data_IF_618881952773
#
_entry.id   IF_618881952773
#
_cell.length_a   1.000
_cell.length_b   1.000
_cell.length_c   1.000
_cell.angle_alpha   90.00
_cell.angle_beta   90.00
_cell.angle_gamma   90.00
#
_symmetry.space_group_name_H-M   'P 1'
#
loop_
_entity.id
_entity.type
_entity.pdbx_description
1 polymer ?
#
# COMPACT_ATOMS: atom_id res chain seq x y z
N UNK A 1 -25.99 -15.02 1.49
CA UNK A 1 -25.22 -15.31 1.71
C UNK A 1 -24.05 -16.32 1.46
N UNK A 2 -24.05 -16.51 0.29
CA UNK A 2 -23.30 -18.16 -0.44
C UNK A 2 -22.46 -18.60 -0.27
N UNK A 3 -23.00 -19.60 0.71
CA UNK A 3 -21.33 -20.14 1.19
C UNK A 3 -20.14 -20.43 0.31
N UNK A 4 -20.64 -20.62 -0.87
CA UNK A 4 -19.37 -21.14 -1.63
C UNK A 4 -18.50 -19.57 -2.34
N UNK A 5 -18.76 -18.32 -1.63
CA UNK A 5 -18.36 -17.48 -1.74
C UNK A 5 -16.83 -17.11 -0.44
N UNK A 6 -17.71 -17.76 0.58
CA UNK A 6 -16.73 -17.96 1.44
C UNK A 6 -15.42 -18.48 1.31
N UNK A 7 -16.08 -20.16 1.03
CA UNK A 7 -14.48 -20.94 0.71
C UNK A 7 -13.78 -20.49 -0.41
N UNK A 8 -14.40 -19.86 -1.63
CA UNK A 8 -13.25 -18.90 -2.43
C UNK A 8 -12.67 -18.07 -1.82
N UNK A 9 -12.83 -17.00 -0.60
CA UNK A 9 -12.38 -16.35 -0.41
C UNK A 9 -11.27 -16.47 0.58
N UNK A 10 -11.45 -17.63 1.31
CA UNK A 10 -10.41 -17.60 2.54
C UNK A 10 -9.24 -18.71 1.37
N UNK A 11 -9.70 -19.48 0.47
CA UNK A 11 -8.66 -20.27 -0.75
C UNK A 11 -7.76 -18.94 -1.20
N UNK A 12 -8.29 -17.78 -1.72
CA UNK A 12 -7.95 -16.81 -2.03
C UNK A 12 -6.83 -16.22 -1.19
N UNK A 13 -7.04 -15.63 0.24
CA UNK A 13 -6.17 -15.32 1.18
C UNK A 13 -5.28 -16.64 1.75
N UNK A 14 -5.16 -17.81 1.07
CA UNK A 14 -4.09 -18.74 1.94
C UNK A 14 -3.36 -18.13 0.65
N UNK A 15 -3.35 -18.19 -0.68
CA UNK A 15 -3.01 -18.25 -2.17
C UNK A 15 -2.14 -16.46 -1.94
N UNK A 16 -2.67 -15.59 -0.95
CA UNK A 16 -1.80 -14.03 -1.42
C UNK A 16 -0.41 -14.10 -1.01
N UNK A 17 -0.38 -13.03 -1.75
CA UNK A 17 1.40 -13.24 -0.99
C UNK A 17 2.05 -12.78 0.36
N UNK A 18 2.71 -12.90 1.07
CA UNK A 18 2.93 -12.59 2.71
C UNK A 18 2.62 -11.30 2.75
N UNK A 19 3.25 -10.41 2.09
CA UNK A 19 2.74 -8.94 2.16
C UNK A 19 1.72 -8.75 2.07
N UNK A 20 0.72 -9.24 1.73
CA UNK A 20 -0.70 -9.27 1.57
C UNK A 20 -1.54 -9.42 2.70
N UNK A 21 -0.66 -10.58 2.87
CA UNK A 21 -1.62 -11.68 4.66
C UNK A 21 -1.33 -10.98 5.65
N UNK A 22 0.35 -10.01 5.78
CA UNK A 22 0.53 -9.38 6.88
C UNK A 22 0.00 -7.78 6.94
N UNK A 23 -0.90 -7.12 6.18
CA UNK A 23 -1.73 -5.78 5.75
C UNK A 23 -1.81 -5.68 7.54
N UNK A 24 -1.88 -4.85 8.49
CA UNK A 24 -2.68 -4.20 9.38
C UNK A 24 -4.36 -4.25 9.49
N UNK A 25 -4.97 -4.51 10.79
CA UNK A 25 -6.19 -4.17 10.47
C UNK A 25 -6.47 -3.07 10.49
N UNK A 26 -5.83 -2.48 11.94
CA UNK A 26 -6.21 -1.22 12.40
C UNK A 26 -4.60 -0.17 12.30
N UNK A 27 -4.88 0.82 12.63
CA UNK A 27 -3.55 2.22 12.46
C UNK A 27 -2.69 1.89 13.68
N UNK A 28 -3.19 1.54 14.49
CA UNK A 28 -1.55 0.70 15.95
C UNK A 28 -0.74 -0.31 15.62
N UNK A 29 -1.71 -0.82 14.40
CA UNK A 29 -0.10 -1.96 13.94
C UNK A 29 0.16 -2.16 12.90
N UNK A 30 0.05 -0.36 12.41
CA UNK A 30 0.99 -0.08 11.21
C UNK A 30 2.69 0.44 11.65
N UNK A 31 3.47 -0.05 10.81
CA UNK A 31 5.13 0.39 11.21
C UNK A 31 5.33 1.35 10.57
N UNK A 32 6.49 2.24 11.22
CA UNK A 32 7.01 2.83 10.58
C UNK A 32 6.39 4.22 10.30
N UNK A 33 5.51 4.48 10.25
CA UNK A 33 4.86 5.85 10.26
C UNK A 33 4.36 6.90 11.57
N UNK A 34 4.83 6.33 12.99
CA UNK A 34 3.92 7.50 13.87
C UNK A 34 3.68 8.76 13.94
N UNK A 35 4.67 9.38 13.00
CA UNK A 35 4.07 10.50 12.63
C UNK A 35 3.26 10.77 12.29
N UNK A 36 2.56 9.67 11.51
CA UNK A 36 1.11 9.97 11.32
C UNK A 36 0.01 9.17 11.57
N UNK A 37 0.30 8.23 12.26
CA UNK A 37 -0.61 7.40 13.02
C UNK A 37 -0.39 7.22 14.64
N UNK A 38 0.72 7.50 14.66
CA UNK A 38 0.82 8.01 16.68
C UNK A 38 -0.33 9.03 17.12
N UNK A 39 -0.19 9.16 18.47
CA UNK A 39 -1.16 9.74 18.96
C UNK A 39 -1.03 11.52 18.76
N UNK A 40 -2.14 11.79 18.57
CA UNK A 40 -1.77 13.31 17.95
C UNK A 40 -1.98 13.20 16.57
N UNK A 41 -1.61 11.99 16.11
CA UNK A 41 -1.02 12.32 14.79
C UNK A 41 -1.98 12.91 13.53
N UNK A 42 -1.56 13.16 12.27
CA UNK A 42 -3.07 14.21 11.19
C UNK A 42 -4.08 12.89 10.99
N UNK A 43 -3.53 11.62 10.61
CA UNK A 43 -4.70 10.56 10.22
C UNK A 43 -5.35 9.87 11.69
N UNK A 44 -4.42 9.90 12.86
CA UNK A 44 -5.35 9.70 13.88
C UNK A 44 -6.49 10.56 14.19
N UNK A 45 -6.48 12.35 14.01
CA UNK A 45 -6.90 12.85 14.02
C UNK A 45 -8.31 13.23 12.95
N UNK A 46 -7.98 12.83 11.91
CA UNK A 46 -8.97 12.70 10.89
C UNK A 46 -10.38 11.28 11.17
N UNK A 47 -9.70 10.27 11.85
CA UNK A 47 -10.08 9.12 11.61
C UNK A 47 -11.46 9.25 13.36
N UNK A 48 -10.69 10.29 13.92
CA UNK A 48 -11.67 10.87 14.78
C UNK A 48 -12.68 11.46 14.83
N UNK A 49 -12.83 12.20 13.85
CA UNK A 49 -13.63 13.07 13.20
C UNK A 49 -14.76 12.32 12.08
N UNK A 50 -14.90 10.89 12.31
CA UNK A 50 -15.05 10.02 11.60
C UNK A 50 -15.08 10.25 9.51
N UNK A 51 -14.84 11.33 9.48
CA UNK A 51 -14.06 11.81 7.93
C UNK A 51 -13.09 11.98 7.58
N UNK A 52 -12.36 11.30 6.75
CA UNK A 52 -10.69 11.07 6.00
C UNK A 52 -10.74 12.58 5.26
N UNK A 53 -11.68 13.54 4.20
CA UNK A 53 -11.75 13.93 3.50
C UNK A 53 -10.50 13.61 2.56
N UNK A 54 -10.05 14.89 1.66
CA UNK A 54 -8.87 14.38 0.83
C UNK A 54 -7.89 14.76 1.18
N UNK A 55 -7.05 13.07 0.92
CA UNK A 55 -5.65 13.08 1.10
C UNK A 55 -4.66 12.61 0.20
N UNK A 56 -3.55 13.18 -0.30
CA UNK A 56 -2.45 12.83 -1.23
C UNK A 56 -1.10 12.20 0.10
N UNK A 57 -0.78 10.65 -0.22
CA UNK A 57 -0.16 10.14 0.48
C UNK A 57 1.46 10.08 -0.27
N UNK A 58 2.21 10.71 0.12
CA UNK A 58 3.80 11.03 -0.82
C UNK A 58 4.54 10.03 0.18
N UNK A 59 5.37 9.25 -0.54
CA UNK A 59 6.64 8.61 -0.69
C UNK A 59 7.32 7.39 -1.41
N UNK A 60 8.15 7.00 -0.46
CA UNK A 60 8.75 5.87 -1.48
C UNK A 60 7.93 4.62 -1.43
N UNK A 61 8.33 3.42 -2.36
CA UNK A 61 7.73 2.44 -2.42
C UNK A 61 7.39 1.41 -1.15
N UNK A 62 6.92 0.55 -1.00
CA UNK A 62 7.00 -0.53 0.35
C UNK A 62 6.53 0.33 2.09
N UNK A 63 6.04 1.66 1.30
CA UNK A 63 6.37 2.89 2.97
C UNK A 63 4.68 2.34 3.39
N UNK A 64 3.94 1.64 3.12
CA UNK A 64 2.49 1.44 3.36
C UNK A 64 1.38 2.34 3.22
N UNK A 65 1.62 3.41 2.02
CA UNK A 65 1.15 3.99 1.34
C UNK A 65 -0.98 3.39 1.13
N UNK A 66 -1.11 2.36 0.47
CA UNK A 66 -2.05 1.33 0.14
C UNK A 66 -2.35 1.02 1.25
N UNK A 67 -1.53 0.32 2.16
CA UNK A 67 -2.22 -0.48 3.82
C UNK A 67 -2.67 0.89 4.07
N UNK A 68 -2.48 2.44 4.69
CA UNK A 68 -2.88 3.05 5.17
C UNK A 68 -4.22 3.70 4.63
N UNK A 69 -4.50 3.39 3.29
CA UNK A 69 -5.13 3.50 2.49
C UNK A 69 -6.66 2.95 3.08
N UNK A 70 -6.39 1.36 3.55
CA UNK A 70 -7.42 0.42 3.64
C UNK A 70 -7.57 0.51 5.06
N UNK A 71 -6.55 0.72 5.73
CA UNK A 71 -7.00 0.63 7.32
C UNK A 71 -7.66 1.87 7.63
N UNK A 72 -7.58 3.20 7.00
CA UNK A 72 -8.64 4.27 7.41
C UNK A 72 -10.20 3.71 6.69
N UNK A 73 -10.27 3.36 5.24
CA UNK A 73 -11.45 3.28 5.25
C UNK A 73 -12.00 2.47 6.30
N UNK A 74 -11.54 1.09 6.48
CA UNK A 74 -12.21 0.18 7.49
C UNK A 74 -12.07 1.08 8.84
N UNK A 75 -11.30 1.95 9.39
CA UNK A 75 -11.32 2.49 10.63
C UNK A 75 -12.96 3.42 10.53
N UNK A 76 -12.86 4.29 9.37
CA UNK A 76 -14.23 5.06 9.20
C UNK A 76 -15.56 4.45 8.49
N UNK A 77 -15.61 3.18 8.44
CA UNK A 77 -16.79 2.42 8.11
C UNK A 77 -17.40 2.48 6.84
N UNK A 78 -15.65 2.87 5.70
CA UNK A 78 -16.70 3.44 4.44
C UNK A 78 -16.20 2.37 3.67
N UNK A 79 -16.61 1.98 2.44
CA UNK A 79 -16.27 1.21 1.34
C UNK A 79 -14.90 1.44 0.61
N UNK A 80 -14.23 0.83 0.23
CA UNK A 80 -13.11 1.09 -0.14
C UNK A 80 -12.95 0.93 -1.60
N UNK A 81 -12.72 2.15 -2.46
CA UNK A 81 -12.54 1.42 -4.25
C UNK A 81 -11.48 1.94 -4.44
N UNK A 82 -10.57 0.94 -4.55
CA UNK A 82 -9.19 0.74 -5.62
C UNK A 82 -9.03 0.83 -7.18
N UNK A 83 -9.10 2.22 -7.33
CA UNK A 83 -8.07 2.72 -8.61
C UNK A 83 -6.69 2.73 -8.94
N UNK A 84 -6.63 1.83 -9.76
CA UNK A 84 -4.94 2.51 -10.02
C UNK A 84 -4.51 2.98 -11.31
N UNK A 85 -4.09 4.20 -11.28
CA UNK A 85 -4.06 5.29 -12.45
C UNK A 85 -3.47 4.71 -13.78
N UNK A 86 -2.69 3.20 -13.43
CA UNK A 86 -1.92 2.34 -14.62
C UNK A 86 -2.68 2.25 -15.59
N UNK A 87 -3.79 1.65 -14.49
CA UNK A 87 -4.88 0.78 -15.51
C UNK A 87 -6.52 1.26 -15.49
N UNK A 88 -6.61 2.16 -14.69
CA UNK A 88 -8.09 2.74 -14.95
C UNK A 88 -8.11 4.25 -15.59
N UNK A 89 -9.53 4.14 -16.40
CA UNK A 89 -9.57 5.69 -17.00
C UNK A 89 -10.49 6.05 -16.60
N UNK A 90 -10.83 7.58 -17.19
CA UNK A 90 -11.98 8.22 -16.66
C UNK A 90 -13.27 7.50 -16.76
N UNK A 91 -13.51 6.76 -17.36
CA UNK A 91 -14.40 5.41 -17.22
C UNK A 91 -15.15 5.08 -15.98
N UNK A 92 -13.51 4.57 -15.30
CA UNK A 92 -13.50 3.34 -14.28
C UNK A 92 -13.62 4.49 -13.05
N UNK A 93 -13.05 6.09 -13.30
CA UNK A 93 -13.59 6.71 -12.04
C UNK A 93 -14.57 7.66 -11.79
N UNK A 94 -15.50 7.79 -13.13
CA UNK A 94 -17.21 7.74 -12.90
C UNK A 94 -17.65 6.55 -12.52
N UNK A 95 -17.56 5.35 -12.77
CA UNK A 95 -18.10 4.04 -12.33
C UNK A 95 -18.60 4.14 -10.69
N UNK A 96 -16.42 4.76 -9.97
CA UNK A 96 -16.70 4.21 -8.98
C UNK A 96 -17.16 5.94 -8.19
N UNK A 97 -17.50 6.70 -8.68
CA UNK A 97 -18.21 8.07 -8.07
C UNK A 97 -19.98 7.49 -8.15
N UNK A 98 -19.98 7.03 -9.14
CA UNK A 98 -21.80 6.68 -9.31
C UNK A 98 -22.04 5.26 -8.56
N UNK A 99 -20.95 4.79 -8.37
CA UNK A 99 -21.31 3.43 -6.98
C UNK A 99 -21.16 4.41 -5.95
N UNK A 100 -20.58 5.34 -5.28
CA UNK A 100 -20.43 5.76 -4.35
C UNK A 100 -21.55 6.28 -4.28
N UNK A 101 -22.28 7.29 -4.86
CA UNK A 101 -23.48 7.93 -4.79
C UNK A 101 -25.24 7.00 -4.69
N UNK A 102 -24.72 5.54 -4.94
CA UNK A 102 -25.70 4.36 -4.63
C UNK A 102 -25.65 4.22 -3.40
N UNK A 103 -24.28 4.23 -2.93
CA UNK A 103 -23.86 3.08 -1.51
C UNK A 103 -24.33 3.84 -0.63
N UNK A 104 -24.29 5.62 -0.87
CA UNK A 104 -24.98 6.32 0.45
C UNK A 104 -25.94 7.26 0.47
N UNK A 105 -26.50 6.58 -0.87
CA UNK A 105 -28.06 7.12 -0.96
C UNK A 105 -28.80 5.56 -0.83
N UNK A 106 -28.73 4.41 -0.69
CA UNK A 106 -29.34 3.03 -0.77
C UNK A 106 -28.71 2.62 1.12
N UNK A 107 -27.47 2.82 0.97
CA UNK A 107 -26.77 1.63 2.20
C UNK A 107 -26.70 3.09 3.03
N UNK A 108 -27.03 4.40 2.89
CA UNK A 108 -25.85 5.71 4.23
C UNK A 108 -24.64 5.17 4.38
N UNK A 109 -23.63 4.47 3.67
CA UNK A 109 -22.07 3.82 3.66
C UNK A 109 -21.93 4.81 2.47
N UNK A 110 -20.75 5.50 3.20
CA UNK A 110 -19.80 6.63 3.03
C UNK A 110 -18.43 5.70 1.94
N UNK A 111 -17.80 6.58 1.14
CA UNK A 111 -16.68 5.84 -0.14
C UNK A 111 -15.55 6.20 -0.02
N UNK A 112 -14.18 5.28 0.33
CA UNK A 112 -13.23 5.83 0.21
C UNK A 112 -12.54 5.78 -1.42
N UNK A 113 -12.69 7.02 -1.76
CA UNK A 113 -11.60 5.93 -3.17
C UNK A 113 -10.24 6.49 -3.39
N UNK A 114 -9.79 5.35 -3.20
CA UNK A 114 -8.28 5.59 -3.61
C UNK A 114 -7.69 5.33 -4.60
N UNK A 115 -6.73 6.10 -4.72
CA UNK A 115 -6.24 5.95 -6.31
C UNK A 115 -4.26 5.83 -5.94
N UNK A 116 -3.81 4.90 -6.41
CA UNK A 116 -2.55 4.31 -6.40
C UNK A 116 -1.63 5.08 -7.83
N UNK A 117 -0.19 5.39 -7.93
CA UNK A 117 0.42 6.11 -8.66
C UNK A 117 -1.17 7.00 -9.09
N UNK A 118 -1.20 8.28 -8.40
CA UNK A 118 -2.07 9.06 -8.87
C UNK A 118 -1.67 10.12 -9.88
N UNK A 119 -0.08 10.40 -9.75
CA UNK A 119 0.89 11.28 -11.01
C UNK A 119 0.59 10.43 -12.30
N UNK A 120 0.11 9.28 -12.50
CA UNK A 120 -0.39 9.16 -13.65
C UNK A 120 -1.48 9.72 -14.44
N UNK A 121 -2.52 9.92 -13.41
CA UNK A 121 -3.73 10.31 -14.01
C UNK A 121 -3.66 12.08 -14.52
N UNK A 122 -4.01 11.95 -16.20
CA UNK A 122 -3.78 13.16 -16.84
C UNK A 122 -5.07 13.75 -16.12
N UNK A 123 -4.71 15.93 -16.64
CA UNK A 123 -5.67 16.41 -15.85
C UNK A 123 -7.17 16.41 -15.81
N UNK A 124 -7.72 15.88 -16.75
CA UNK A 124 -8.95 15.91 -17.35
C UNK A 124 -9.38 14.62 -16.44
N UNK A 125 -8.98 13.68 -15.81
CA UNK A 125 -9.30 12.56 -14.30
C UNK A 125 -9.03 13.26 -13.50
N UNK A 126 -7.82 14.03 -13.14
CA UNK A 126 -7.77 14.69 -11.61
C UNK A 126 -9.17 15.46 -11.45
N UNK A 127 -9.22 16.16 -12.73
CA UNK A 127 -10.35 17.78 -12.31
C UNK A 127 -11.70 17.13 -12.28
N UNK A 128 -12.36 15.45 -13.04
CA UNK A 128 -13.27 14.64 -12.68
C UNK A 128 -13.58 14.24 -11.36
N UNK A 129 -12.75 14.49 -10.27
CA UNK A 129 -13.29 14.26 -8.82
C UNK A 129 -13.44 15.28 -8.20
N UNK A 130 -12.73 16.55 -8.82
CA UNK A 130 -13.42 17.74 -7.99
C UNK A 130 -14.92 17.88 -7.35
N UNK A 131 -15.62 17.42 -7.95
CA UNK A 131 -17.36 17.83 -7.92
C UNK A 131 -17.35 16.83 -6.79
N UNK A 132 -16.60 15.61 -6.87
CA UNK A 132 -17.21 14.63 -5.54
C UNK A 132 -16.45 14.98 -4.60
N UNK A 133 -15.58 16.03 -4.58
CA UNK A 133 -14.86 16.17 -3.26
C UNK A 133 -15.35 17.43 -2.56
N UNK A 134 -15.90 18.25 -3.23
CA UNK A 134 -16.60 19.36 -2.80
C UNK A 134 -17.57 18.74 -2.52
N UNK A 135 -18.17 18.45 -3.16
CA UNK A 135 -20.01 17.91 -2.17
C UNK A 135 -19.77 17.01 -1.04
N UNK A 136 -18.52 16.48 -1.02
CA UNK A 136 -18.55 15.34 0.50
C UNK A 136 -18.92 13.88 0.01
N UNK A 137 -19.55 13.80 -1.38
CA UNK A 137 -19.83 12.04 -1.63
C UNK A 137 -18.89 11.42 -1.74
N UNK A 138 -17.46 11.59 -1.65
CA UNK A 138 -16.37 10.28 -1.50
C UNK A 138 -15.04 11.12 -0.27
N UNK A 139 -14.58 10.42 0.17
CA UNK A 139 -13.43 10.50 0.55
C UNK A 139 -12.29 10.24 -0.49
N UNK A 140 -11.34 10.42 -0.26
CA UNK A 140 -10.16 10.34 -0.99
C UNK A 140 -8.32 10.12 -0.66
N UNK A 141 -7.90 9.12 -1.15
CA UNK A 141 -6.64 8.87 -1.05
C UNK A 141 -6.08 8.81 -2.28
N UNK A 142 -5.06 9.65 -2.81
CA UNK A 142 -4.14 9.60 -3.74
C UNK A 142 -2.85 9.47 -3.33
N UNK A 143 -2.34 8.32 -3.89
CA UNK A 143 -1.04 7.71 -3.53
C UNK A 143 0.15 7.46 -4.59
N UNK A 144 1.07 8.50 -4.53
CA UNK A 144 2.29 8.12 -5.28
C UNK A 144 3.75 8.39 -4.67
N UNK A 145 4.79 7.93 -5.43
CA UNK A 145 6.04 8.29 -5.22
C UNK A 145 6.72 9.28 -5.52
N UNK A 146 6.02 9.80 -6.30
CA UNK A 146 6.53 11.19 -7.16
C UNK A 146 6.37 12.42 -7.07
N UNK A 147 6.96 13.61 -6.38
CA UNK A 147 6.82 14.82 -5.69
C UNK A 147 5.34 15.45 -6.40
N UNK A 148 4.52 15.34 -5.64
CA UNK A 148 3.08 15.88 -5.85
C UNK A 148 2.67 17.09 -6.07
N UNK A 149 3.48 17.80 -6.15
CA UNK A 149 3.35 19.60 -6.68
C UNK A 149 3.87 19.67 -7.91
N UNK A 150 4.45 18.63 -8.66
CA UNK A 150 4.70 18.59 -10.03
C UNK A 150 3.67 17.94 -10.75
N UNK A 151 3.43 16.49 -10.24
CA UNK A 151 2.42 16.05 -10.97
C UNK A 151 1.00 15.89 -10.53
N UNK A 152 0.71 16.28 -9.59
CA UNK A 152 -0.84 16.84 -8.90
C UNK A 152 -1.14 17.54 -9.36
N UNK A 153 -2.48 17.80 -9.89
CA UNK A 153 -2.74 19.45 -10.28
C UNK A 153 -3.67 20.34 -8.64
N UNK A 154 -3.22 21.72 -8.98
CA UNK A 154 -3.04 22.60 -8.48
C UNK A 154 -4.65 22.95 -7.66
N UNK A 155 -5.63 22.78 -8.19
CA UNK A 155 -7.17 22.32 -7.54
C UNK A 155 -6.98 20.97 -6.53
N UNK A 156 -6.47 19.63 -7.24
CA UNK A 156 -6.63 18.89 -6.36
C UNK A 156 -6.04 18.99 -4.79
N UNK A 157 -4.78 19.51 -5.45
CA UNK A 157 -3.80 19.69 -4.17
C UNK A 157 -3.87 20.98 -3.24
N UNK A 158 -4.95 21.92 -3.80
CA UNK A 158 -5.49 23.00 -3.03
C UNK A 158 -6.53 22.64 -1.69
N UNK A 159 -7.21 21.28 -2.17
CA UNK A 159 -8.51 20.58 -1.81
C UNK A 159 -7.81 19.47 -0.54
N UNK A 160 -6.15 19.23 -1.43
CA UNK A 160 -6.10 18.07 -0.40
C UNK A 160 -4.85 18.20 0.80
N UNK A 161 -4.88 17.33 1.60
CA UNK A 161 -3.73 17.18 3.04
C UNK A 161 -2.28 16.56 2.34
N UNK A 162 -1.21 16.53 1.94
CA UNK A 162 0.22 16.24 1.53
C UNK A 162 0.34 15.74 2.59
N UNK A 163 0.73 14.39 3.08
CA UNK A 163 1.10 13.66 4.15
C UNK A 163 2.17 13.14 3.75
N UNK A 164 3.86 12.67 3.84
CA UNK A 164 4.26 12.13 3.33
C UNK A 164 5.12 10.83 4.13
N UNK A 165 5.11 9.95 4.01
CA UNK A 165 5.64 8.94 4.50
C UNK A 165 7.18 8.77 4.43
N UNK A 166 7.35 8.07 5.32
CA UNK A 166 9.27 8.06 5.34
C UNK A 166 9.42 6.26 5.19
N UNK A 167 10.89 6.26 4.47
CA UNK A 167 11.17 4.69 3.98
C UNK A 167 11.40 4.22 6.03
N UNK A 168 10.74 3.09 5.87
CA UNK A 168 11.16 2.12 6.95
C UNK A 168 12.23 2.02 7.74
N UNK A 169 12.77 2.15 9.22
CA UNK A 169 13.84 2.20 9.98
C UNK A 169 13.83 0.25 10.14
N UNK A 170 15.58 0.46 10.10
CA UNK A 170 15.78 -1.32 10.44
C UNK A 170 14.99 -2.04 11.48
N UNK A 171 14.70 -0.86 12.80
CA UNK A 171 13.75 -1.36 13.77
C UNK A 171 12.41 -1.69 13.16
N UNK A 172 11.68 -0.96 12.64
CA UNK A 172 10.84 -1.16 11.54
C UNK A 172 10.23 -2.70 11.10
N UNK A 173 11.52 -2.44 9.90
CA UNK A 173 11.99 -3.59 9.23
C UNK A 173 12.34 -4.61 9.94
N UNK A 174 13.14 -5.05 10.85
CA UNK A 174 13.06 -6.09 12.10
C UNK A 174 11.58 -6.47 12.47
N UNK A 175 10.32 -5.49 12.81
CA UNK A 175 9.75 -6.00 13.56
C UNK A 175 8.54 -6.32 12.79
N UNK A 176 8.44 -5.99 11.05
CA UNK A 176 7.72 -6.91 9.99
C UNK A 176 8.25 -7.78 9.53
N UNK A 177 9.90 -8.02 9.63
CA UNK A 177 10.00 -9.68 9.66
C UNK A 177 9.92 -10.48 10.30
N UNK A 178 10.18 -10.30 11.73
CA UNK A 178 9.39 -10.91 12.80
C UNK A 178 7.92 -11.74 12.73
N UNK A 179 7.20 -10.55 12.45
CA UNK A 179 5.68 -10.68 11.66
C UNK A 179 6.02 -12.03 10.51
N UNK A 180 6.50 -11.61 9.49
CA UNK A 180 6.64 -12.65 8.13
C UNK A 180 6.90 -13.96 8.65
N UNK A 181 7.91 -14.01 9.86
CA UNK A 181 8.52 -15.26 10.48
C UNK A 181 7.70 -15.94 10.87
N UNK A 182 6.96 -15.45 12.06
CA UNK A 182 6.13 -16.41 12.34
C UNK A 182 4.91 -16.51 11.68
N UNK A 183 4.40 -15.70 10.91
CA UNK A 183 3.21 -16.00 9.31
C UNK A 183 3.68 -17.52 9.04
N UNK A 184 4.62 -17.60 8.46
CA UNK A 184 5.41 -18.56 7.71
C UNK A 184 5.66 -19.91 8.26
N UNK A 185 5.97 -19.64 9.97
CA UNK A 185 6.40 -20.97 10.91
C UNK A 185 7.43 -21.48 10.48
N UNK A 186 8.63 -20.73 9.75
CA UNK A 186 9.99 -20.82 9.92
C UNK A 186 10.98 -20.34 11.11
N UNK A 187 12.11 -20.94 10.98
CA UNK A 187 13.30 -20.04 11.79
C UNK A 187 14.49 -18.94 10.67
N UNK A 188 14.46 -18.18 11.31
CA UNK A 188 15.81 -17.18 10.33
C UNK A 188 16.87 -17.22 11.14
N UNK A 189 17.98 -17.40 10.62
CA UNK A 189 19.31 -17.32 10.99
C UNK A 189 19.26 -16.01 11.01
N UNK A 190 20.60 -15.46 12.55
CA UNK A 190 20.92 -14.04 12.54
C UNK A 190 21.54 -13.40 11.06
N UNK A 191 22.30 -14.06 10.47
CA UNK A 191 23.11 -13.73 9.62
C UNK A 191 22.14 -13.36 8.07
N UNK A 192 21.36 -14.37 8.15
CA UNK A 192 19.80 -14.72 7.26
C UNK A 192 19.25 -13.00 7.45
N UNK A 193 18.92 -12.73 8.27
CA UNK A 193 18.05 -11.73 9.05
C UNK A 193 18.91 -10.66 8.69
N UNK A 194 20.30 -9.74 9.19
CA UNK A 194 20.99 -8.92 8.81
C UNK A 194 20.80 -8.95 7.24
N UNK A 195 21.02 -9.80 6.80
CA UNK A 195 21.36 -10.13 4.97
C UNK A 195 19.48 -9.46 4.47
N UNK A 196 18.40 -10.12 4.39
CA UNK A 196 17.09 -9.46 4.42
C UNK A 196 16.81 -7.94 4.73
N UNK A 197 17.42 -7.58 6.14
CA UNK A 197 16.94 -6.15 6.20
C UNK A 197 17.67 -5.29 5.81
N UNK A 198 19.06 -5.58 5.17
CA UNK A 198 20.08 -4.76 4.29
C UNK A 198 19.43 -4.21 2.63
N UNK A 199 18.94 -5.74 2.80
CA UNK A 199 18.20 -5.86 1.04
C UNK A 199 17.15 -5.23 0.92
N UNK A 200 16.14 -4.53 1.64
CA UNK A 200 14.87 -4.29 1.71
C UNK A 200 14.80 -2.86 1.79
N UNK A 201 16.35 -2.03 2.00
CA UNK A 201 16.50 -0.54 1.56
C UNK A 201 15.63 0.26 2.53
N UNK A 202 14.66 0.11 3.31
CA UNK A 202 13.68 0.72 3.84
C UNK A 202 12.00 0.12 3.09
N UNK A 203 12.06 -0.19 2.49
CA UNK A 203 11.04 -1.19 1.50
C UNK A 203 10.54 -2.73 2.23
N UNK A 204 9.41 -2.01 3.12
CA UNK A 204 8.49 -3.69 3.97
C UNK A 204 8.12 -4.87 3.00
N UNK A 205 7.46 -4.00 1.50
CA UNK A 205 7.34 -5.38 0.86
C UNK A 205 8.21 -6.16 0.41
N UNK A 206 9.19 -5.20 -0.98
CA UNK A 206 10.50 -5.84 -0.69
C UNK A 206 10.80 -6.82 0.09
N UNK A 207 11.29 -6.64 1.32
CA UNK A 207 11.69 -7.50 2.10
C UNK A 207 10.64 -9.37 2.73
N UNK A 208 9.66 -8.27 2.77
CA UNK A 208 8.61 -9.75 3.01
C UNK A 208 8.02 -10.53 2.10
N UNK A 209 8.47 -9.92 0.88
CA UNK A 209 8.35 -11.05 -0.69
C UNK A 209 9.87 -11.61 -0.76
N UNK A 210 10.78 -11.29 -0.22
CA UNK A 210 12.28 -12.04 -0.24
C UNK A 210 12.23 -13.22 0.50
N UNK A 211 11.31 -13.12 2.22
CA UNK A 211 11.46 -13.84 2.81
C UNK A 211 10.64 -14.95 2.50
N UNK A 212 9.45 -15.00 2.03
CA UNK A 212 8.59 -15.80 1.33
C UNK A 212 9.27 -16.70 0.54
N UNK A 213 9.58 -16.14 -0.37
CA UNK A 213 10.92 -16.85 -1.43
C UNK A 213 11.61 -17.82 -0.98
N UNK A 214 12.77 -17.23 0.07
CA UNK A 214 13.83 -18.24 0.71
C UNK A 214 13.33 -18.57 1.70
N UNK A 215 12.08 -18.78 2.26
CA UNK A 215 11.50 -20.08 3.41
C UNK A 215 10.66 -20.59 1.92
N UNK A 216 10.38 -20.77 0.71
CA UNK A 216 9.62 -21.60 -0.07
C UNK A 216 10.74 -22.69 0.03
N UNK A 217 10.00 -23.94 0.60
CA UNK A 217 10.45 -25.33 0.81
C UNK A 217 11.32 -25.73 1.70
N UNK A 218 11.61 -24.93 3.11
CA UNK A 218 12.38 -24.88 4.05
C UNK A 218 11.79 -24.44 5.40
N UNK A 219 12.29 -25.15 6.47
CA UNK A 219 11.76 -24.25 7.82
C UNK A 219 12.99 -23.57 8.56
N UNK A 220 14.02 -23.42 8.28
CA UNK A 220 15.14 -22.40 8.23
C UNK A 220 15.52 -22.26 6.99
N UNK A 221 15.71 -20.34 7.43
CA UNK A 221 16.39 -19.98 6.69
C UNK A 221 17.62 -19.44 6.84
N UNK A 222 18.54 -19.50 5.74
CA UNK A 222 19.80 -19.33 5.72
C UNK A 222 20.24 -17.79 4.73
N UNK A 223 21.37 -17.88 4.69
CA UNK A 223 21.40 -16.46 4.07
C UNK A 223 21.99 -16.97 2.37
N UNK A 224 22.53 -18.56 2.30
CA UNK A 224 22.29 -19.00 0.64
C UNK A 224 20.52 -19.09 0.49
N UNK A 225 19.47 -19.33 0.86
CA UNK A 225 18.32 -19.16 0.51
C UNK A 225 17.73 -17.95 0.29
N UNK A 226 17.88 -16.56 0.96
CA UNK A 226 17.58 -15.46 0.46
C UNK A 226 18.35 -15.11 -0.79
N UNK A 227 19.88 -15.21 -0.81
CA UNK A 227 20.64 -14.71 -2.30
C UNK A 227 20.41 -15.60 -3.62
N UNK A 228 19.44 -17.25 -3.24
CA UNK A 228 19.06 -17.82 -4.17
C UNK A 228 17.90 -16.72 -4.41
N UNK A 229 16.86 -16.77 -3.39
CA UNK A 229 15.55 -15.83 -3.79
C UNK A 229 15.77 -14.71 -4.39
N UNK A 230 16.62 -13.82 -4.16
CA UNK A 230 17.61 -12.61 -5.01
C UNK A 230 17.12 -13.07 -6.56
N UNK A 231 18.46 -13.86 -6.61
CA UNK A 231 18.96 -13.92 -8.05
C UNK A 231 18.05 -14.72 -8.86
N UNK A 232 16.94 -15.58 -8.79
CA UNK A 232 15.88 -16.11 -9.08
C UNK A 232 15.07 -14.74 -9.51
N UNK A 233 14.58 -13.36 -8.92
CA UNK A 233 14.05 -12.48 -9.15
C UNK A 233 14.74 -11.57 -10.21
N UNK A 234 16.27 -11.29 -10.03
CA UNK A 234 16.77 -10.55 -10.83
C UNK A 234 16.67 -10.97 -12.20
N UNK A 235 16.77 -12.18 -12.49
CA UNK A 235 16.76 -13.08 -13.76
C UNK A 235 15.23 -13.11 -14.11
N UNK A 236 14.05 -12.68 -13.68
CA UNK A 236 12.55 -12.66 -13.78
C UNK A 236 12.80 -11.16 -14.41
N UNK A 237 13.28 -9.99 -13.87
CA UNK A 237 13.32 -8.69 -13.91
C UNK A 237 14.13 -8.33 -15.22
N UNK A 238 15.11 -8.90 -15.41
CA UNK A 238 16.19 -8.83 -16.61
C UNK A 238 15.21 -9.39 -17.92
N UNK A 239 14.05 -9.89 -18.02
CA UNK A 239 13.46 -10.30 -19.56
C UNK A 239 12.33 -8.82 -19.62
N UNK A 240 12.03 -8.01 -18.90
CA UNK A 240 10.96 -6.74 -18.39
C UNK A 240 11.74 -5.23 -18.38
N UNK A 241 13.19 -5.42 -18.04
CA UNK A 241 13.75 -4.15 -17.52
C UNK A 241 14.68 -3.81 -18.40
N UNK A 242 15.36 -4.13 -19.35
CA UNK A 242 16.62 -3.62 -20.25
C UNK A 242 16.16 -1.43 -20.24
N UNK A 243 17.44 -1.17 -19.39
CA UNK A 243 17.35 0.34 -18.78
C UNK A 243 16.38 0.63 -17.07
N UNK A 244 17.79 -0.12 -16.26
CA UNK A 244 18.08 1.15 -15.24
C UNK A 244 18.44 0.02 -13.89
N UNK A 245 19.43 -0.66 -14.26
CA UNK A 245 19.77 -1.82 -12.66
C UNK A 245 21.60 -1.61 -13.02
N UNK A 246 22.18 -1.32 -14.36
CA UNK A 246 23.87 -1.46 -13.98
C UNK A 246 24.59 -0.19 -13.34
N UNK A 247 23.92 0.75 -12.66
CA UNK A 247 24.51 1.54 -11.98
C UNK A 247 24.84 1.92 -10.48
N UNK A 248 24.29 0.62 -9.75
CA UNK A 248 24.40 -0.05 -8.56
C UNK A 248 25.53 -0.82 -7.97
N UNK A 249 25.59 -1.33 -9.35
CA UNK A 249 26.93 -2.18 -8.76
C UNK A 249 28.78 -2.19 -9.52
N UNK A 250 28.85 -0.79 -9.59
CA UNK A 250 30.19 -0.41 -9.91
C UNK A 250 29.98 1.00 -9.29
N UNK A 251 30.27 1.01 -8.15
CA UNK A 251 31.48 2.10 -7.20
C UNK A 251 31.75 1.26 -5.96
#
# INVERSE_FOLDING_TARGET
MDLFDESGLENLAGRAPLAERLRPATLDEVVGQPHLTGEGGPLRLVVERGRIGSVVLWGPPGTGKTTLARVLANTVEEEFVPLSAVTSGVKDLRAALDGARERLKYEGRGTLVFVDEVHRFNKNQQDALLPALEEGLVDFIGATTENPSFEVTAPLLSRSRVLRLRSLSEGDLGLLLDRGVEALGVEVYDDAREYLLRLAGGDGRRMLNALEVAAAGTKRVEVADVERAVGQRALRYGREEHYDVISAFIK
#
